data_IF_501429317588
#
_entry.id   IF_501429317588
#
_cell.length_a   1.000
_cell.length_b   1.000
_cell.length_c   1.000
_cell.angle_alpha   90.00
_cell.angle_beta   90.00
_cell.angle_gamma   90.00
#
_symmetry.space_group_name_H-M   'P 1'
#
loop_
_entity.id
_entity.type
_entity.pdbx_description
1 polymer ?
#
# COMPACT_ATOMS: atom_id res chain seq x y z
N UNK A 1 -21.75 -28.72 -12.39
CA UNK A 1 -20.71 -28.18 -11.49
C UNK A 1 -21.01 -28.79 -10.10
N UNK A 2 -20.54 -30.24 -9.76
CA UNK A 2 -20.63 -31.16 -8.27
C UNK A 2 -19.51 -30.16 -7.52
N UNK A 3 -19.84 -29.10 -6.82
CA UNK A 3 -19.45 -28.52 -5.81
C UNK A 3 -18.76 -29.28 -4.71
N UNK A 4 -18.08 -29.89 -4.03
CA UNK A 4 -17.94 -30.60 -2.63
C UNK A 4 -18.50 -30.37 -1.74
N UNK A 5 -19.70 -30.74 -1.41
CA UNK A 5 -20.10 -30.35 0.49
C UNK A 5 -19.49 -30.19 0.87
N UNK A 6 -19.83 -29.82 1.80
CA UNK A 6 -19.29 -28.81 3.28
C UNK A 6 -18.56 -30.33 3.89
N UNK A 7 -19.46 -31.45 4.16
CA UNK A 7 -19.27 -32.37 4.85
C UNK A 7 -17.81 -33.40 4.30
N UNK A 8 -18.14 -33.38 2.64
CA UNK A 8 -16.56 -33.86 1.96
C UNK A 8 -15.27 -33.03 2.29
N UNK A 9 -15.50 -31.96 2.75
CA UNK A 9 -14.53 -30.82 2.92
C UNK A 9 -13.81 -31.07 4.03
N UNK A 10 -15.04 -31.31 5.38
CA UNK A 10 -14.74 -31.55 6.36
C UNK A 10 -13.55 -33.05 6.71
N UNK A 11 -14.58 -33.92 5.87
CA UNK A 11 -13.80 -35.47 5.34
C UNK A 11 -12.66 -35.52 5.38
N UNK A 12 -11.78 -34.63 4.10
CA UNK A 12 -10.81 -34.87 3.75
C UNK A 12 -9.43 -33.51 4.68
N UNK A 13 -10.27 -32.77 5.67
CA UNK A 13 -9.70 -31.87 6.53
C UNK A 13 -9.26 -30.67 6.35
N UNK A 14 -10.02 -30.40 4.84
CA UNK A 14 -9.36 -28.91 4.24
C UNK A 14 -9.15 -27.94 5.00
N UNK A 15 -10.20 -27.99 5.99
CA UNK A 15 -11.06 -26.72 6.45
C UNK A 15 -10.21 -26.70 7.49
N UNK A 16 -9.24 -28.02 8.32
CA UNK A 16 -8.76 -28.19 9.26
C UNK A 16 -7.36 -27.20 8.84
N UNK A 17 -6.77 -27.51 7.99
CA UNK A 17 -5.47 -26.98 7.33
C UNK A 17 -5.70 -25.83 6.86
N UNK A 18 -6.89 -25.03 6.13
CA UNK A 18 -6.97 -24.02 6.07
C UNK A 18 -6.74 -23.03 7.00
N UNK A 19 -7.85 -23.37 8.68
CA UNK A 19 -7.45 -22.95 9.56
C UNK A 19 -6.39 -22.66 10.07
N UNK A 20 -5.77 -23.37 9.87
CA UNK A 20 -3.42 -23.19 10.26
C UNK A 20 -3.05 -22.60 9.82
N UNK A 21 -3.53 -21.91 8.48
CA UNK A 21 -2.73 -20.83 7.54
C UNK A 21 -2.44 -19.87 8.16
N UNK A 22 -1.42 -19.69 8.95
CA UNK A 22 -1.44 -17.69 8.79
C UNK A 22 -0.83 -17.09 8.12
N UNK A 23 -1.30 -16.19 7.96
CA UNK A 23 -1.61 -15.09 6.19
C UNK A 23 -1.48 -13.50 6.67
N UNK A 24 0.16 -13.21 6.69
CA UNK A 24 0.03 -11.89 7.64
C UNK A 24 -0.35 -10.42 7.29
N UNK A 25 -0.78 -10.59 5.57
CA UNK A 25 -1.22 -9.04 4.88
C UNK A 25 -2.71 -9.22 4.88
N UNK A 26 -3.19 -8.34 4.82
CA UNK A 26 -4.45 -8.73 4.69
C UNK A 26 -5.27 -9.25 3.16
N UNK A 27 -3.76 -9.02 1.94
CA UNK A 27 -4.34 -9.64 0.65
C UNK A 27 -3.94 -11.16 0.58
N UNK A 28 -3.38 -11.58 1.38
CA UNK A 28 -3.17 -13.11 1.72
C UNK A 28 -4.29 -14.01 2.47
N UNK A 29 -4.88 -13.26 3.42
CA UNK A 29 -6.36 -13.23 4.17
C UNK A 29 -7.42 -13.22 3.38
N UNK A 30 -7.00 -11.88 2.83
CA UNK A 30 -8.38 -11.98 1.39
C UNK A 30 -8.45 -13.23 0.38
N UNK A 31 -6.99 -13.74 -0.04
CA UNK A 31 -7.11 -14.47 -1.05
C UNK A 31 -7.35 -16.37 -0.65
N UNK A 32 -6.81 -16.49 0.99
CA UNK A 32 -6.84 -17.62 1.56
C UNK A 32 -8.55 -17.74 1.74
N UNK A 33 -9.34 -16.62 1.94
CA UNK A 33 -10.76 -16.88 2.56
C UNK A 33 -11.48 -16.88 1.01
N UNK A 34 -11.23 -16.46 -0.23
CA UNK A 34 -11.57 -17.22 -1.66
C UNK A 34 -11.12 -17.92 -1.98
N UNK A 35 -10.26 -19.00 -1.69
CA UNK A 35 -9.40 -20.35 -1.57
C UNK A 35 -10.95 -21.52 -2.18
N UNK A 36 -10.92 -22.33 -2.83
CA UNK A 36 -11.61 -23.42 -2.46
C UNK A 36 -10.86 -24.59 -3.24
N UNK A 37 -11.59 -25.60 -3.07
CA UNK A 37 -10.96 -26.72 -3.94
C UNK A 37 -10.72 -26.88 -5.31
N UNK A 38 -9.59 -27.30 -6.10
CA UNK A 38 -9.10 -27.33 -7.10
C UNK A 38 -10.41 -28.62 -8.00
N UNK A 39 -11.18 -28.25 -9.10
CA UNK A 39 -11.84 -29.10 -9.95
C UNK A 39 -10.75 -29.87 -10.55
N UNK A 40 -10.78 -31.12 -11.07
CA UNK A 40 -10.23 -31.88 -11.94
C UNK A 40 -9.52 -31.40 -12.67
N UNK A 41 -10.50 -30.32 -13.50
CA UNK A 41 -9.96 -29.49 -15.11
C UNK A 41 -8.61 -28.57 -14.67
N UNK A 42 -8.54 -28.25 -13.27
CA UNK A 42 -7.26 -27.29 -12.69
C UNK A 42 -6.22 -27.82 -11.81
N UNK A 43 -6.32 -29.16 -12.44
CA UNK A 43 -4.95 -30.27 -12.14
C UNK A 43 -3.82 -29.40 -12.13
N UNK A 44 -3.06 -29.40 -13.50
CA UNK A 44 -1.97 -28.28 -14.07
C UNK A 44 -1.62 -27.40 -12.51
N UNK A 45 -2.96 -26.42 -12.15
CA UNK A 45 -2.80 -24.95 -11.33
C UNK A 45 -2.46 -25.71 -10.27
N UNK A 46 -3.41 -26.98 -9.79
CA UNK A 46 -2.83 -27.55 -8.34
C UNK A 46 -1.45 -28.10 -8.41
N UNK A 47 -0.83 -28.33 -9.47
CA UNK A 47 1.11 -28.79 -9.20
C UNK A 47 1.74 -27.80 -9.47
N UNK A 48 0.94 -26.40 -9.40
CA UNK A 48 1.63 -24.99 -9.77
C UNK A 48 1.93 -24.78 -8.54
N UNK A 49 0.99 -24.61 -7.93
CA UNK A 49 0.30 -24.07 -6.44
C UNK A 49 1.47 -25.30 -5.68
N UNK A 50 1.58 -26.32 -5.87
CA UNK A 50 2.22 -27.80 -4.58
C UNK A 50 3.85 -27.19 -5.23
N UNK A 51 4.21 -27.18 -6.54
CA UNK A 51 5.70 -26.64 -6.77
C UNK A 51 6.34 -25.06 -5.80
N UNK A 52 5.00 -23.74 -6.33
CA UNK A 52 5.16 -23.07 -5.85
C UNK A 52 5.77 -22.90 -3.81
N UNK A 53 4.65 -24.03 -3.04
CA UNK A 53 5.26 -24.10 -1.79
C UNK A 53 6.49 -24.91 -2.13
N UNK A 54 7.17 -25.61 -2.36
CA UNK A 54 8.14 -26.48 -2.53
C UNK A 54 9.01 -25.60 -2.81
N UNK A 55 9.56 -24.55 -3.71
CA UNK A 55 10.74 -23.23 -3.86
C UNK A 55 10.03 -22.96 -2.23
N UNK A 56 9.14 -22.38 -1.69
CA UNK A 56 9.25 -21.62 -0.25
C UNK A 56 10.00 -22.38 0.52
N UNK A 57 9.69 -23.78 0.81
CA UNK A 57 10.37 -24.50 1.93
C UNK A 57 11.99 -24.76 1.37
N UNK A 58 12.57 -24.84 0.37
CA UNK A 58 13.89 -24.79 -0.03
C UNK A 58 14.40 -23.85 0.51
N UNK A 59 14.08 -22.57 0.27
CA UNK A 59 14.44 -21.10 0.72
C UNK A 59 14.33 -20.92 2.00
N UNK A 60 13.56 -21.46 2.73
CA UNK A 60 13.63 -22.07 4.58
C UNK A 60 14.60 -22.60 4.78
N UNK A 61 14.63 -23.89 4.18
CA UNK A 61 15.62 -24.44 4.59
C UNK A 61 16.98 -24.28 4.34
N UNK A 62 17.39 -23.55 3.31
CA UNK A 62 18.77 -23.15 2.74
C UNK A 62 19.14 -21.90 3.43
N UNK A 63 18.21 -20.48 3.82
CA UNK A 63 18.16 -19.10 4.41
C UNK A 63 17.56 -19.26 5.61
N UNK A 64 18.30 -19.31 6.96
CA UNK A 64 17.60 -18.63 7.86
C UNK A 64 16.82 -17.35 8.60
N UNK A 65 17.92 -16.64 7.31
CA UNK A 65 17.39 -15.24 7.26
C UNK A 65 16.19 -14.79 6.79
N UNK A 66 16.08 -15.43 5.31
CA UNK A 66 14.76 -15.51 4.64
C UNK A 66 13.37 -15.06 5.26
N UNK A 67 12.65 -15.86 6.31
CA UNK A 67 11.90 -15.99 7.28
C UNK A 67 11.81 -14.88 7.51
N UNK A 68 12.90 -14.55 8.67
CA UNK A 68 12.61 -12.78 9.18
C UNK A 68 12.35 -11.99 8.21
N UNK A 69 12.67 -11.95 7.24
CA UNK A 69 12.81 -10.63 6.20
C UNK A 69 11.31 -10.90 5.67
N UNK A 70 10.98 -12.32 5.11
CA UNK A 70 9.56 -11.47 4.63
C UNK A 70 8.57 -11.75 5.29
N UNK A 71 8.60 -12.26 6.24
CA UNK A 71 7.20 -12.41 7.30
C UNK A 71 7.60 -10.53 7.85
N UNK A 72 8.56 -9.84 8.10
CA UNK A 72 8.94 -8.45 8.28
C UNK A 72 8.00 -7.82 7.44
N UNK A 73 8.64 -8.11 6.33
CA UNK A 73 7.96 -7.36 4.99
C UNK A 73 6.55 -7.71 4.57
N UNK A 74 5.80 -8.49 5.07
CA UNK A 74 4.32 -8.85 5.10
C UNK A 74 3.68 -8.29 5.98
N UNK A 75 4.25 -7.85 7.31
CA UNK A 75 3.54 -7.39 8.11
C UNK A 75 3.45 -6.25 7.90
N UNK A 76 4.32 -5.41 7.26
CA UNK A 76 4.26 -3.63 6.54
C UNK A 76 2.66 -3.63 6.53
N UNK A 77 2.14 -4.24 5.76
CA UNK A 77 1.06 -4.24 4.65
C UNK A 77 -0.53 -4.10 5.55
N UNK A 78 -0.87 -2.72 5.36
CA UNK A 78 -1.97 -2.46 5.71
C UNK A 78 -3.23 -3.00 4.48
N UNK A 79 -4.54 -2.49 4.98
CA UNK A 79 -5.95 -2.88 3.97
C UNK A 79 -5.80 -1.49 3.63
N UNK A 80 -5.89 -1.47 2.69
CA UNK A 80 -6.23 -0.06 1.38
C UNK A 80 -6.99 -0.14 0.55
N UNK A 81 -7.45 -1.08 0.90
CA UNK A 81 -8.97 -1.63 -0.34
C UNK A 81 -10.01 -0.79 -0.52
N UNK A 82 -10.23 0.51 0.18
CA UNK A 82 -11.24 1.13 -0.10
C UNK A 82 -10.55 2.33 -0.76
N UNK A 83 -9.16 2.75 -0.48
CA UNK A 83 -8.29 4.00 -0.74
C UNK A 83 -8.09 3.56 -2.14
N UNK A 84 -7.55 2.36 -2.76
CA UNK A 84 -7.43 1.38 -4.21
C UNK A 84 -8.86 1.72 -4.69
N UNK A 85 -10.42 1.35 -4.38
CA UNK A 85 -11.13 1.58 -4.46
C UNK A 85 -11.39 2.99 -5.14
N UNK A 86 -11.52 3.59 -4.18
CA UNK A 86 -11.64 5.98 -4.42
C UNK A 86 -10.65 6.11 -5.80
N UNK A 87 -9.20 5.28 -5.61
CA UNK A 87 -8.43 5.67 -7.08
C UNK A 87 -8.47 5.20 -8.20
N UNK A 88 -9.52 4.15 -7.84
CA UNK A 88 -9.89 4.08 -9.09
C UNK A 88 -11.51 4.46 -9.69
N UNK A 89 -12.03 5.01 -9.22
CA UNK A 89 -12.82 6.16 -9.83
C UNK A 89 -12.52 7.39 -9.48
N UNK A 90 -13.26 7.93 -11.39
CA UNK A 90 -12.86 9.03 -11.83
C UNK A 90 -12.68 10.31 -11.27
N UNK A 91 -13.82 10.26 -10.59
CA UNK A 91 -13.93 12.06 -9.93
C UNK A 91 -13.70 12.26 -8.33
N UNK A 92 -12.91 11.06 -7.90
CA UNK A 92 -12.99 11.14 -6.20
C UNK A 92 -11.14 12.03 -6.31
N UNK A 93 -11.29 12.77 -5.54
CA UNK A 93 -9.79 13.21 -4.95
C UNK A 93 -9.61 12.83 -3.56
N UNK A 94 -7.79 12.30 -3.59
CA UNK A 94 -7.34 11.90 -2.31
C UNK A 94 -7.37 12.48 -1.38
N UNK A 95 -7.91 11.94 -0.06
CA UNK A 95 -7.27 13.29 1.36
C UNK A 95 -5.57 12.82 1.91
N UNK A 96 -5.16 13.13 2.48
CA UNK A 96 -3.80 12.73 3.30
C UNK A 96 -3.91 11.78 3.57
N UNK A 97 -4.78 11.19 4.13
CA UNK A 97 -4.56 9.91 5.03
C UNK A 97 -5.04 8.62 3.80
N UNK A 98 -5.39 8.69 2.57
CA UNK A 98 -5.91 7.87 1.78
C UNK A 98 -3.91 8.01 0.75
N UNK A 99 -3.60 9.34 0.78
CA UNK A 99 -2.50 9.12 0.27
C UNK A 99 -1.01 8.48 0.71
N UNK A 100 -1.03 9.20 2.34
CA UNK A 100 -0.44 8.48 3.21
C UNK A 100 -0.31 6.38 2.92
N UNK A 101 -1.50 6.17 2.80
CA UNK A 101 -1.78 5.23 2.50
C UNK A 101 -1.23 3.94 1.63
N UNK A 102 -1.40 5.42 0.25
CA UNK A 102 -0.64 4.67 -0.98
C UNK A 102 0.77 4.42 -0.47
N UNK A 103 1.61 5.64 -0.45
CA UNK A 103 2.58 6.06 -0.01
C UNK A 103 3.49 4.74 1.08
N UNK A 104 2.65 4.71 2.15
CA UNK A 104 3.29 3.14 2.58
C UNK A 104 2.95 1.94 2.23
N UNK A 105 2.12 1.84 1.44
CA UNK A 105 1.56 0.24 0.52
C UNK A 105 2.98 0.54 -0.50
N UNK A 106 3.37 1.62 -1.36
CA UNK A 106 4.69 1.59 -2.44
C UNK A 106 5.85 0.70 -1.26
N UNK A 107 6.13 1.87 -0.22
CA UNK A 107 6.84 1.16 0.65
C UNK A 107 7.38 -0.37 1.03
N UNK A 108 6.25 -0.65 1.08
CA UNK A 108 6.16 -2.01 1.81
C UNK A 108 6.17 -2.96 0.33
N UNK A 109 5.90 -2.99 -0.55
CA UNK A 109 5.93 -3.53 -2.00
C UNK A 109 7.69 -3.64 -2.39
N UNK A 110 8.35 -2.21 -2.49
CA UNK A 110 9.62 -1.83 -2.25
C UNK A 110 9.96 -3.09 -1.44
N UNK A 111 10.01 -3.13 -0.10
CA UNK A 111 10.80 -3.66 0.94
C UNK A 111 10.52 -4.98 0.44
N UNK A 112 9.14 -5.85 0.18
CA UNK A 112 8.98 -7.33 -0.10
C UNK A 112 9.41 -7.58 -1.30
N UNK A 113 9.56 -6.95 -2.41
CA UNK A 113 10.52 -6.61 -3.78
C UNK A 113 12.03 -7.20 -3.50
N UNK A 114 12.57 -6.54 -2.35
CA UNK A 114 13.87 -6.59 -2.50
C UNK A 114 14.26 -7.98 -2.19
N UNK A 115 13.07 -7.93 -0.92
CA UNK A 115 13.25 -10.12 -0.31
C UNK A 115 13.58 -11.08 -1.65
N UNK A 116 12.39 -10.66 -2.15
CA UNK A 116 11.96 -11.89 -3.64
C UNK A 116 13.03 -11.91 -4.44
N UNK A 117 13.30 -10.59 -4.57
CA UNK A 117 14.46 -10.34 -5.56
C UNK A 117 15.99 -11.24 -5.04
N UNK A 118 16.00 -10.70 -3.86
CA UNK A 118 17.35 -11.36 -2.97
C UNK A 118 17.38 -12.64 -3.06
N UNK A 119 16.19 -13.40 -2.98
CA UNK A 119 16.08 -14.44 -2.92
C UNK A 119 15.99 -15.47 -3.79
N UNK A 120 16.03 -14.82 -5.13
CA UNK A 120 15.76 -15.07 -6.07
C UNK A 120 14.60 -16.30 -6.39
N UNK A 121 13.60 -15.33 -5.95
CA UNK A 121 11.94 -15.84 -6.24
C UNK A 121 11.37 -15.23 -7.61
N UNK A 122 11.03 -16.62 -8.54
CA UNK A 122 10.97 -16.42 -9.84
C UNK A 122 9.22 -17.35 -10.14
N UNK A 123 8.71 -16.19 -9.71
CA UNK A 123 7.17 -17.28 -10.23
C UNK A 123 6.13 -16.03 -10.45
N UNK A 124 5.90 -16.15 -11.66
CA UNK A 124 5.02 -14.86 -12.54
C UNK A 124 4.43 -14.69 -11.77
N UNK A 125 3.33 -15.08 -11.39
CA UNK A 125 1.73 -14.60 -10.42
C UNK A 125 2.56 -13.75 -8.77
N UNK A 126 3.93 -13.60 -9.01
CA UNK A 126 4.58 -12.81 -7.64
C UNK A 126 5.24 -11.86 -7.65
N UNK A 127 5.59 -11.50 -9.38
CA UNK A 127 6.29 -10.69 -9.39
C UNK A 127 5.53 -9.44 -8.92
N UNK A 128 6.28 -8.36 -7.95
CA UNK A 128 5.94 -7.35 -7.75
C UNK A 128 6.10 -6.34 -8.70
N UNK A 129 5.21 -5.01 -9.38
CA UNK A 129 5.63 -4.01 -10.48
C UNK A 129 6.51 -3.13 -9.56
N UNK A 130 7.44 -2.85 -10.38
CA UNK A 130 8.52 -1.43 -9.97
C UNK A 130 7.56 -0.33 -9.50
N UNK A 131 7.71 0.96 -8.42
CA UNK A 131 6.53 1.50 -8.16
C UNK A 131 7.59 2.94 -7.22
N UNK A 132 8.80 2.75 -8.03
CA UNK A 132 9.92 3.82 -7.45
C UNK A 132 9.71 5.12 -8.22
N UNK A 133 8.95 5.57 -9.47
CA UNK A 133 8.31 6.40 -10.01
C UNK A 133 7.26 7.16 -9.21
N UNK A 134 6.05 6.33 -8.87
CA UNK A 134 4.93 6.56 -7.96
C UNK A 134 5.02 7.06 -6.53
N UNK A 135 6.55 6.44 -6.14
CA UNK A 135 6.88 6.83 -4.58
C UNK A 135 7.04 8.11 -4.67
N UNK A 136 8.39 8.82 -5.65
CA UNK A 136 8.91 9.87 -6.00
C UNK A 136 7.92 11.09 -6.40
N UNK A 137 6.36 10.69 -6.69
CA UNK A 137 5.11 11.26 -6.54
C UNK A 137 4.78 12.05 -5.44
N UNK A 138 4.68 10.94 -4.41
CA UNK A 138 3.99 11.34 -3.12
C UNK A 138 5.38 11.30 -1.98
N UNK A 139 7.06 11.02 -2.53
CA UNK A 139 7.75 12.35 -2.13
C UNK A 139 8.63 12.56 -2.43
N UNK A 140 8.42 13.95 -2.51
CA UNK A 140 9.17 14.62 -4.20
C UNK A 140 10.58 15.05 -2.88
N UNK A 141 10.97 15.12 -1.92
CA UNK A 141 12.05 15.20 -0.77
C UNK A 141 12.82 14.11 -1.16
N UNK A 142 14.34 14.22 -1.00
CA UNK A 142 15.24 12.72 -0.91
C UNK A 142 15.08 11.72 -0.04
N UNK A 143 14.32 12.51 1.29
CA UNK A 143 14.63 11.75 2.71
C UNK A 143 12.97 11.20 2.78
N UNK A 144 13.27 10.12 2.59
CA UNK A 144 11.74 9.92 2.64
C UNK A 144 11.02 9.01 4.47
N UNK A 145 9.74 9.89 4.01
CA UNK A 145 9.47 10.70 5.89
C UNK A 145 8.45 9.28 5.79
N UNK A 146 8.39 8.98 7.48
CA UNK A 146 7.11 7.92 7.81
C UNK A 146 6.05 8.90 7.90
N UNK A 147 6.27 10.19 7.43
CA UNK A 147 4.41 10.98 7.76
C UNK A 147 4.34 11.55 6.22
N UNK A 148 2.96 11.66 5.80
CA UNK A 148 2.67 12.46 4.86
C UNK A 148 2.02 13.78 5.13
N UNK A 149 2.31 14.55 4.36
CA UNK A 149 1.52 16.27 4.15
C UNK A 149 1.64 16.85 3.30
N UNK A 150 1.26 17.55 2.36
CA UNK A 150 1.23 18.47 1.64
C UNK A 150 2.67 19.20 1.59
N UNK A 151 3.59 18.81 1.03
CA UNK A 151 4.99 19.72 0.96
C UNK A 151 5.44 20.77 0.13
N UNK A 152 5.90 21.82 0.57
CA UNK A 152 6.34 22.69 -0.06
C UNK A 152 7.41 22.33 -1.75
N UNK A 153 7.50 21.61 -1.62
CA UNK A 153 7.99 20.76 -2.74
C UNK A 153 7.61 20.59 -3.77
N UNK A 154 5.86 20.57 -3.78
CA UNK A 154 5.40 20.39 -4.71
C UNK A 154 4.47 21.76 -5.59
N UNK A 155 5.15 22.90 -4.81
CA UNK A 155 4.87 23.93 -5.36
C UNK A 155 5.20 25.67 -4.83
N UNK A 156 5.95 26.04 -5.84
CA UNK A 156 6.50 27.38 -5.49
C UNK A 156 5.60 28.58 -4.40
N UNK A 157 4.18 28.04 -5.14
CA UNK A 157 3.12 29.12 -4.61
C UNK A 157 2.57 28.30 -3.43
N UNK A 158 2.74 27.40 -3.20
CA UNK A 158 1.93 26.82 -1.61
C UNK A 158 3.48 27.48 -0.46
N UNK A 159 4.83 27.22 -0.90
CA UNK A 159 5.69 27.90 -0.12
C UNK A 159 5.79 28.94 -0.32
N UNK A 160 5.58 29.85 -0.82
CA UNK A 160 4.95 31.46 -1.21
C UNK A 160 4.11 31.58 0.19
N UNK A 161 3.11 31.04 -0.39
CA UNK A 161 1.85 31.38 0.54
C UNK A 161 2.13 31.26 2.51
N UNK A 162 2.74 29.86 2.59
CA UNK A 162 2.98 29.67 3.87
C UNK A 162 4.17 30.91 4.12
N UNK A 163 4.92 31.18 3.33
CA UNK A 163 6.30 32.37 4.24
C UNK A 163 5.10 33.49 4.27
N UNK A 164 4.13 34.18 3.52
CA UNK A 164 3.54 34.55 3.84
C UNK A 164 2.21 35.08 4.96
N UNK A 165 1.84 33.54 5.18
CA UNK A 165 1.38 33.30 6.46
C UNK A 165 2.40 33.19 7.78
N UNK A 166 3.59 32.78 7.94
CA UNK A 166 4.22 33.24 8.89
C UNK A 166 4.89 34.67 8.84
N UNK A 167 4.69 35.57 8.08
CA UNK A 167 5.04 37.11 8.45
C UNK A 167 4.28 37.80 9.04
N UNK A 168 2.81 37.33 8.62
CA UNK A 168 1.46 37.65 9.27
C UNK A 168 1.41 36.82 11.07
N UNK A 169 1.74 36.02 10.96
CA UNK A 169 1.79 35.41 12.19
C UNK A 169 2.52 35.92 13.14
N UNK A 170 3.66 36.86 12.56
CA UNK A 170 4.72 37.28 13.48
C UNK A 170 3.88 38.68 13.73
N UNK A 171 4.01 39.13 12.64
CA UNK A 171 3.22 40.68 12.90
C UNK A 171 1.74 40.89 13.97
N UNK A 172 1.05 40.03 14.05
CA UNK A 172 0.13 39.87 15.04
C UNK A 172 0.79 39.48 16.14
N UNK A 173 1.59 38.89 16.95
CA UNK A 173 1.97 38.81 18.05
C UNK A 173 2.75 40.14 18.02
N UNK A 174 2.98 40.73 17.40
CA UNK A 174 3.79 42.11 17.56
C UNK A 174 3.13 43.26 18.43
N UNK A 175 1.61 43.43 17.36
CA UNK A 175 0.81 44.48 17.32
C UNK A 175 0.10 44.73 18.14
N UNK A 176 -0.37 46.07 18.91
CA UNK A 176 -1.38 45.75 20.21
C UNK A 176 -2.47 46.87 19.37
N UNK A 177 -2.65 47.45 18.66
CA UNK A 177 -4.06 47.80 18.08
C UNK A 177 -4.92 47.49 17.45
N UNK A 178 -5.92 47.28 17.93
CA UNK A 178 -7.28 46.53 17.64
C UNK A 178 -7.59 46.42 16.40
N UNK A 179 -7.68 47.84 15.70
CA UNK A 179 -8.27 47.76 14.46
C UNK A 179 -7.13 47.14 13.71
N UNK A 180 -5.56 47.35 13.63
CA UNK A 180 -4.70 46.58 12.64
C UNK A 180 -4.60 45.37 12.96
N UNK A 181 -4.74 44.62 14.23
CA UNK A 181 -4.98 43.15 14.24
C UNK A 181 -6.28 42.75 13.62
N UNK A 182 -7.67 43.21 13.81
CA UNK A 182 -8.64 42.55 12.72
C UNK A 182 -8.28 42.89 11.09
N UNK A 183 -7.86 43.55 10.52
CA UNK A 183 -7.10 43.88 9.54
C UNK A 183 -6.02 42.86 9.19
N UNK A 184 -5.08 42.59 10.28
CA UNK A 184 -4.46 41.39 9.95
C UNK A 184 -5.42 39.83 10.34
N UNK A 185 -5.62 39.95 10.93
CA UNK A 185 -6.73 38.47 11.18
C UNK A 185 -7.28 38.56 9.81
N UNK A 186 -8.08 39.53 9.12
CA UNK A 186 -9.22 39.06 8.31
C UNK A 186 -7.93 38.47 6.75
N UNK A 187 -6.84 39.69 6.80
CA UNK A 187 -6.08 38.89 5.49
C UNK A 187 -5.22 37.60 5.81
N UNK A 188 -5.04 37.25 7.07
CA UNK A 188 -4.24 35.72 7.57
C UNK A 188 -5.77 34.83 7.18
N UNK A 189 -6.94 34.85 7.27
CA UNK A 189 -8.19 34.05 7.17
C UNK A 189 -8.33 34.01 5.59
N UNK A 190 -7.67 35.39 4.55
CA UNK A 190 -7.86 34.78 3.38
C UNK A 190 -6.64 34.36 2.77
N UNK A 191 -5.18 34.06 3.44
CA UNK A 191 -4.04 33.04 3.21
C UNK A 191 -4.08 31.69 3.46
N UNK A 192 -5.15 31.73 4.98
CA UNK A 192 -5.26 30.05 4.53
C UNK A 192 -6.28 30.08 4.13
N UNK A 193 -7.47 30.07 3.25
CA UNK A 193 -8.49 30.21 2.18
C UNK A 193 -7.32 29.89 0.95
N UNK A 194 -6.33 30.37 0.62
CA UNK A 194 -5.40 30.10 -0.35
C UNK A 194 -4.51 29.41 -0.46
N UNK A 195 -4.35 28.67 0.67
CA UNK A 195 -3.36 27.83 1.08
C UNK A 195 -4.33 26.43 1.16
N UNK A 196 -5.35 26.20 1.51
CA UNK A 196 -6.31 24.83 1.77
C UNK A 196 -6.67 24.77 -0.12
N UNK A 197 -6.93 26.23 -1.05
CA UNK A 197 -7.23 25.78 -1.96
C UNK A 197 -5.72 25.18 -2.73
N UNK A 198 -4.86 25.93 -2.90
CA UNK A 198 -3.50 25.36 -3.28
C UNK A 198 -3.36 23.99 -3.11
N UNK A 199 -3.24 23.52 -1.92
CA UNK A 199 -3.17 22.11 -1.58
C UNK A 199 -4.15 20.64 -1.55
N UNK A 200 -5.31 21.59 -2.29
CA UNK A 200 -6.46 20.81 -3.00
C UNK A 200 -6.27 20.95 -4.49
N UNK A 201 -5.70 21.36 -5.22
CA UNK A 201 -4.99 21.40 -6.14
C UNK A 201 -4.02 20.42 -6.13
N UNK A 202 -3.03 20.51 -5.57
CA UNK A 202 -1.90 19.57 -5.05
C UNK A 202 -2.48 18.11 -5.02
N UNK A 203 -3.15 17.97 -4.34
CA UNK A 203 -4.28 16.49 -3.91
C UNK A 203 -4.24 15.92 -5.11
N UNK A 204 -5.92 16.62 -6.27
CA UNK A 204 -6.04 16.66 -7.08
C UNK A 204 -4.64 15.85 -8.19
N UNK A 205 -3.98 16.65 -8.33
CA UNK A 205 -2.62 16.66 -9.48
C UNK A 205 -1.71 15.11 -9.14
N UNK A 206 -1.50 14.73 -7.64
CA UNK A 206 -1.34 13.53 -7.00
C UNK A 206 -1.96 12.51 -7.01
N UNK A 207 -3.14 12.66 -7.44
CA UNK A 207 -4.09 11.63 -7.40
C UNK A 207 -4.32 11.32 -8.56
N UNK A 208 -4.29 12.41 -9.81
CA UNK A 208 -4.75 11.98 -11.18
C UNK A 208 -2.94 11.40 -11.61
N UNK A 209 -1.88 11.69 -10.81
CA UNK A 209 -0.55 11.01 -11.67
C UNK A 209 -0.52 9.46 -11.07
N UNK A 210 -1.26 9.51 -9.66
CA UNK A 210 -1.19 7.80 -9.14
C UNK A 210 -2.19 7.04 -9.93
N UNK A 211 -3.46 7.55 -10.69
CA UNK A 211 -4.12 6.76 -11.28
C UNK A 211 -3.67 6.32 -12.73
N UNK A 212 -2.55 6.98 -13.00
CA UNK A 212 -1.92 6.20 -14.06
C UNK A 212 -1.34 5.25 -13.99
N UNK A 213 -0.91 4.48 -12.68
CA UNK A 213 -0.86 2.99 -12.80
C UNK A 213 -1.14 2.01 -11.70
N UNK A 214 -2.58 2.69 -12.20
CA UNK A 214 -3.96 1.94 -11.27
C UNK A 214 -3.38 0.32 -11.54
N UNK A 215 -2.91 -0.33 -12.53
CA UNK A 215 -2.91 -1.91 -12.71
C UNK A 215 -1.77 -2.54 -12.22
N UNK A 216 -0.51 -1.43 -11.87
CA UNK A 216 0.84 -1.71 -11.15
C UNK A 216 0.03 -1.40 -9.54
N UNK A 217 -0.72 -1.34 -9.14
CA UNK A 217 -1.37 -1.24 -7.86
C UNK A 217 -1.77 -2.63 -7.71
N UNK A 218 -2.94 -2.66 -8.96
CA UNK A 218 -3.52 -4.29 -8.61
C UNK A 218 -2.71 -5.23 -8.68
N UNK A 219 -2.11 -5.43 -9.76
CA UNK A 219 -0.97 -6.40 -10.02
C UNK A 219 0.21 -6.87 -8.47
N UNK A 220 0.12 -5.36 -8.20
CA UNK A 220 0.79 -5.48 -6.93
C UNK A 220 0.07 -6.20 -4.92
N UNK A 221 -0.86 -5.22 -5.60
CA UNK A 221 -2.05 -6.33 -4.23
C UNK A 221 -2.02 -7.67 -4.33
N UNK A 222 -1.83 -8.33 -5.93
CA UNK A 222 -2.65 -9.73 -6.17
C UNK A 222 -1.02 -10.42 -6.26
N UNK A 223 0.19 -9.90 -5.94
CA UNK A 223 1.38 -10.58 -5.82
C UNK A 223 1.42 -11.02 -4.55
N UNK A 224 1.37 -9.78 -3.98
CA UNK A 224 1.76 -9.63 -2.42
C UNK A 224 0.48 -10.87 -1.54
N UNK A 225 -0.45 -11.01 -2.14
CA UNK A 225 -1.66 -11.67 -1.67
C UNK A 225 -1.19 -13.71 -2.16
N UNK A 226 -0.71 -13.30 -2.93
CA UNK A 226 -0.06 -14.64 -4.07
C UNK A 226 1.49 -15.02 -2.46
N UNK A 227 2.16 -14.18 -2.43
CA UNK A 227 3.26 -13.82 -1.71
C UNK A 227 2.80 -14.92 -0.74
N UNK A 228 2.03 -14.13 0.48
CA UNK A 228 1.42 -14.78 1.75
C UNK A 228 1.15 -15.37 1.77
N UNK A 229 0.32 -16.05 0.72
CA UNK A 229 -0.52 -17.07 0.88
C UNK A 229 0.44 -18.37 1.04
N UNK A 230 1.28 -18.22 -0.39
CA UNK A 230 2.35 -19.34 -0.51
C UNK A 230 3.44 -19.77 0.51
N UNK A 231 3.71 -18.25 1.48
CA UNK A 231 4.46 -18.47 2.93
C UNK A 231 3.99 -19.32 4.01
N UNK A 232 2.26 -18.75 4.22
CA UNK A 232 1.69 -19.60 5.05
C UNK A 232 1.90 -20.97 4.99
N UNK A 233 1.61 -21.42 3.41
CA UNK A 233 1.55 -22.54 2.87
C UNK A 233 2.69 -23.89 4.07
N UNK A 234 4.25 -22.95 3.20
CA UNK A 234 5.45 -23.45 2.99
C UNK A 234 5.79 -23.54 4.76
N UNK A 235 5.43 -22.42 5.55
CA UNK A 235 5.62 -22.25 7.04
C UNK A 235 4.71 -23.25 7.67
N UNK A 236 4.11 -23.82 7.38
CA UNK A 236 2.88 -24.90 7.78
C UNK A 236 3.26 -26.51 7.45
N UNK A 237 3.92 -26.77 6.39
CA UNK A 237 4.74 -27.50 6.11
C UNK A 237 6.24 -27.70 6.45
N UNK A 238 6.54 -27.13 7.06
CA UNK A 238 8.39 -26.83 6.83
C UNK A 238 8.62 -27.37 8.57
#
# INVERSE_FOLDING_TARGET
MKLMRNEDLERIGFNYVISKLNTLSPYGTALKKKTGIYPKSAHARLIEELNNVGIFIEILKKDKNFKNEILHALHTFRDIKNTIKKLHATDDVMDEVELFEIKSFIISCETLRKVVKKHGIKIDRMQLSELSAELKILNPDDIILGSFKIYDAYSEKLKEIRKEKLKMESELIRESGEEKIAVLRDKRFQTVIKEQKEEDRIKRSLTEKLRVSNTKFSESIEAVGQIDFVMAKAMLAH
#
